data_IF_653378039622
#
_entry.id   IF_653378039622
#
_cell.length_a   1.000
_cell.length_b   1.000
_cell.length_c   1.000
_cell.angle_alpha   90.00
_cell.angle_beta   90.00
_cell.angle_gamma   90.00
#
_symmetry.space_group_name_H-M   'P 1'
#
loop_
_entity.id
_entity.type
_entity.pdbx_description
1 polymer ?
#
# COMPACT_ATOMS: atom_id res chain seq x y z
N UNK A 1 -1.01 27.00 -20.87
CA UNK A 1 -1.04 28.51 -20.75
C UNK A 1 -2.40 28.83 -20.54
N UNK A 2 -2.24 29.84 -19.71
CA UNK A 2 -3.31 30.35 -19.10
C UNK A 2 -3.91 31.23 -20.29
N UNK A 3 -3.10 31.84 -21.40
CA UNK A 3 -4.02 32.40 -22.39
C UNK A 3 -4.99 31.22 -23.51
N UNK A 4 -5.29 30.19 -23.21
CA UNK A 4 -5.99 29.44 -24.66
C UNK A 4 -7.17 29.59 -24.68
N UNK A 5 -7.59 30.58 -24.14
CA UNK A 5 -9.06 31.48 -24.73
C UNK A 5 -8.72 32.00 -25.76
N UNK A 6 -9.12 30.89 -27.33
CA UNK A 6 -8.79 31.87 -28.52
C UNK A 6 -10.19 32.69 -28.53
N UNK A 7 -9.78 33.95 -28.71
CA UNK A 7 -10.79 35.05 -28.84
C UNK A 7 -10.86 35.76 -27.49
N UNK A 8 -10.82 35.74 -26.72
CA UNK A 8 -11.04 35.84 -25.09
C UNK A 8 -10.08 36.80 -24.52
N UNK A 9 -10.71 37.26 -23.93
CA UNK A 9 -9.29 37.93 -22.75
C UNK A 9 -9.42 37.08 -21.84
N UNK A 10 -8.34 36.56 -21.00
CA UNK A 10 -8.16 35.72 -19.70
C UNK A 10 -9.44 36.29 -18.52
N UNK A 11 -9.24 35.17 -17.96
CA UNK A 11 -10.58 35.70 -17.22
C UNK A 11 -10.11 35.72 -15.83
N UNK A 12 -9.92 36.80 -15.28
CA UNK A 12 -8.70 36.63 -14.21
C UNK A 12 -9.54 35.65 -12.79
N UNK A 13 -10.53 35.74 -12.57
CA UNK A 13 -11.29 34.85 -11.59
C UNK A 13 -11.21 33.55 -11.93
N UNK A 14 -11.08 32.64 -13.20
CA UNK A 14 -10.45 31.70 -13.42
C UNK A 14 -9.28 30.98 -13.22
N UNK A 15 -8.24 32.22 -13.62
CA UNK A 15 -6.70 32.51 -12.87
C UNK A 15 -6.76 32.16 -11.76
N UNK A 16 -7.32 32.98 -10.91
CA UNK A 16 -7.58 32.66 -9.09
C UNK A 16 -7.82 31.17 -9.18
N UNK A 17 -9.51 30.95 -9.76
CA UNK A 17 -9.96 29.96 -9.32
C UNK A 17 -9.00 28.89 -9.78
N UNK A 18 -8.04 28.56 -10.44
CA UNK A 18 -7.21 27.64 -10.52
C UNK A 18 -6.41 27.38 -9.67
N UNK A 19 -5.73 28.57 -9.14
CA UNK A 19 -4.75 28.49 -8.10
C UNK A 19 -4.85 28.16 -6.90
N UNK A 20 -6.48 28.23 -6.83
CA UNK A 20 -7.33 28.03 -5.75
C UNK A 20 -7.25 26.33 -5.30
N UNK A 21 -8.10 25.48 -6.65
CA UNK A 21 -7.95 24.45 -7.22
C UNK A 21 -6.75 23.64 -7.04
N UNK A 22 -5.60 24.02 -7.44
CA UNK A 22 -4.13 23.58 -7.36
C UNK A 22 -3.55 24.18 -5.98
N UNK A 23 -4.05 24.82 -5.14
CA UNK A 23 -3.49 24.72 -3.39
C UNK A 23 -4.35 23.93 -2.88
N UNK A 24 -5.38 23.45 -2.97
CA UNK A 24 -6.44 22.54 -2.44
C UNK A 24 -6.11 20.96 -2.77
N UNK A 25 -5.64 20.60 -3.69
CA UNK A 25 -5.04 19.44 -4.36
C UNK A 25 -3.58 19.41 -3.57
N UNK A 26 -2.37 20.18 -3.46
CA UNK A 26 -1.28 20.19 -2.84
C UNK A 26 -1.73 19.84 -1.33
N UNK A 27 -2.98 20.49 -0.97
CA UNK A 27 -3.17 20.30 0.78
C UNK A 27 -3.99 18.97 0.66
N UNK A 28 -4.20 18.61 0.19
CA UNK A 28 -4.84 16.80 -0.15
C UNK A 28 -3.93 15.92 0.27
N UNK A 29 -2.97 16.03 -1.22
CA UNK A 29 -1.89 15.46 -0.93
C UNK A 29 -0.83 15.15 0.18
N UNK A 30 -0.33 16.85 0.72
CA UNK A 30 -0.19 16.17 1.80
C UNK A 30 -0.89 15.87 2.87
N UNK A 31 -2.07 16.14 2.97
CA UNK A 31 -2.90 15.04 4.44
C UNK A 31 -2.37 13.28 3.96
N UNK A 32 -2.76 13.03 2.92
CA UNK A 32 -2.73 11.54 2.37
C UNK A 32 -1.18 11.15 2.71
N UNK A 33 -0.25 11.92 2.10
CA UNK A 33 1.26 11.50 2.93
C UNK A 33 1.43 11.29 4.20
N UNK A 34 0.84 12.53 5.19
CA UNK A 34 0.46 12.15 6.75
C UNK A 34 0.19 11.28 7.19
N UNK A 35 -1.06 10.99 6.74
CA UNK A 35 -1.74 9.55 6.93
C UNK A 35 -0.80 8.27 6.27
N UNK A 36 -0.15 8.21 5.36
CA UNK A 36 0.70 7.38 4.82
C UNK A 36 1.74 7.17 5.80
N UNK A 37 2.12 8.39 5.94
CA UNK A 37 3.56 8.31 7.03
C UNK A 37 3.31 7.69 8.58
N UNK A 38 2.18 8.26 8.90
CA UNK A 38 1.65 7.42 9.97
C UNK A 38 1.59 5.77 10.09
N UNK A 39 0.69 5.27 8.88
CA UNK A 39 0.22 4.11 9.11
C UNK A 39 1.66 3.44 8.50
N UNK A 40 2.74 3.66 8.00
CA UNK A 40 4.04 3.30 8.09
C UNK A 40 4.55 3.00 9.08
N UNK A 41 4.92 4.29 10.16
CA UNK A 41 5.48 4.06 11.77
C UNK A 41 4.39 3.17 12.29
N UNK A 42 3.20 3.36 12.27
CA UNK A 42 2.77 1.69 12.93
C UNK A 42 3.02 0.54 12.71
N UNK A 43 2.87 0.46 11.03
CA UNK A 43 2.81 -0.78 10.59
C UNK A 43 4.36 -1.17 10.38
N UNK A 44 5.52 -0.89 10.34
CA UNK A 44 6.63 -1.29 9.95
C UNK A 44 7.54 -1.85 11.38
N UNK A 45 7.20 -1.62 12.40
CA UNK A 45 7.78 -1.97 13.85
C UNK A 45 7.39 -3.95 13.86
N UNK A 46 5.92 -3.80 13.45
CA UNK A 46 5.34 -5.06 13.38
C UNK A 46 5.65 -5.98 12.31
N UNK A 47 5.67 -5.28 11.20
CA UNK A 47 6.44 -5.93 9.67
C UNK A 47 7.78 -6.33 10.03
N UNK A 48 8.59 -5.93 10.66
CA UNK A 48 9.85 -6.18 11.10
C UNK A 48 10.49 -7.02 12.69
N UNK A 49 9.13 -7.08 12.90
CA UNK A 49 9.07 -8.27 13.91
C UNK A 49 8.81 -9.39 13.59
N UNK A 50 8.00 -9.56 12.23
CA UNK A 50 7.98 -10.88 11.41
C UNK A 50 9.37 -11.60 11.30
N UNK A 51 9.08 -13.10 11.24
CA UNK A 51 10.45 -13.50 10.62
C UNK A 51 10.71 -13.61 9.24
N UNK A 52 11.50 -14.00 8.57
CA UNK A 52 11.62 -14.08 6.85
C UNK A 52 11.16 -14.40 6.39
N UNK A 53 10.88 -16.16 6.96
CA UNK A 53 9.67 -16.91 6.41
C UNK A 53 8.16 -16.10 6.27
N UNK A 54 7.65 -15.56 7.50
CA UNK A 54 6.20 -15.18 7.78
C UNK A 54 6.28 -13.60 6.48
N UNK A 55 7.68 -13.48 6.82
CA UNK A 55 7.50 -12.04 5.22
C UNK A 55 7.24 -12.38 4.15
N UNK A 56 8.11 -13.57 3.74
CA UNK A 56 8.18 -14.06 2.24
C UNK A 56 7.00 -14.33 2.24
N UNK A 57 6.20 -15.15 2.86
CA UNK A 57 5.06 -15.64 2.71
C UNK A 57 4.06 -14.86 2.14
N UNK A 58 3.86 -13.45 2.97
CA UNK A 58 2.94 -12.36 3.15
C UNK A 58 3.20 -11.60 1.88
N UNK A 59 4.44 -11.64 1.51
CA UNK A 59 4.59 -11.04 0.15
C UNK A 59 4.28 -11.60 -1.20
N UNK A 60 4.64 -12.77 -1.04
CA UNK A 60 4.19 -13.49 -1.82
C UNK A 60 2.92 -13.96 -2.12
N UNK A 61 1.91 -13.60 -1.42
CA UNK A 61 0.06 -13.62 -1.34
C UNK A 61 -0.42 -12.11 -1.22
N UNK A 62 0.08 -11.45 -1.07
CA UNK A 62 -0.19 -9.94 -0.75
C UNK A 62 1.09 -8.92 -1.62
N UNK A 63 1.97 -8.91 -1.64
CA UNK A 63 2.93 -8.11 -2.30
C UNK A 63 2.68 -8.01 -3.88
N UNK A 64 2.23 -8.70 -4.61
CA UNK A 64 1.80 -8.80 -6.32
C UNK A 64 0.42 -8.29 -6.25
N UNK A 65 0.20 -8.33 -7.82
CA UNK A 65 -0.93 -8.20 -8.35
C UNK A 65 -1.62 -9.89 -8.18
N UNK A 66 -2.85 -9.86 -8.43
CA UNK A 66 -3.87 -10.61 -8.05
C UNK A 66 -3.88 -12.22 -8.84
N UNK A 67 -3.10 -11.59 -10.34
CA UNK A 67 -2.84 -12.39 -11.03
C UNK A 67 -1.98 -13.02 -11.09
N UNK A 68 -0.93 -13.19 -9.85
CA UNK A 68 0.24 -13.72 -9.24
C UNK A 68 -0.33 -14.73 -8.09
N UNK A 69 -1.09 -14.42 -7.81
CA UNK A 69 -1.25 -15.25 -6.02
C UNK A 69 -1.52 -16.76 -6.29
N UNK A 70 -1.60 -17.49 -7.73
CA UNK A 70 -1.61 -19.05 -8.01
C UNK A 70 0.01 -19.33 -7.92
N UNK A 71 0.77 -18.63 -8.50
CA UNK A 71 2.22 -18.53 -8.58
C UNK A 71 2.96 -18.29 -7.35
N UNK A 72 1.95 -17.29 -6.36
CA UNK A 72 2.45 -17.48 -4.66
C UNK A 72 2.84 -18.87 -4.15
N UNK A 73 2.04 -19.45 -4.12
CA UNK A 73 1.62 -20.92 -3.31
C UNK A 73 3.10 -21.90 -4.28
N UNK A 74 3.26 -21.84 -5.36
CA UNK A 74 4.20 -22.46 -6.08
C UNK A 74 5.59 -21.79 -5.44
N UNK A 75 5.14 -20.52 -5.59
CA UNK A 75 7.00 -20.43 -5.02
C UNK A 75 7.19 -20.85 -3.82
N UNK A 76 6.19 -20.60 -2.70
CA UNK A 76 6.23 -20.87 -1.21
C UNK A 76 7.12 -22.56 -1.41
N UNK A 77 6.14 -23.07 -1.88
CA UNK A 77 6.24 -24.45 -1.75
C UNK A 77 7.84 -24.75 -2.44
N UNK A 78 8.01 -23.99 -3.12
CA UNK A 78 9.49 -24.37 -4.02
C UNK A 78 10.46 -24.11 -2.96
N UNK A 79 10.58 -22.14 -2.89
CA UNK A 79 11.57 -21.83 -1.77
C UNK A 79 11.34 -22.63 -0.03
N UNK A 80 10.71 -22.99 0.42
CA UNK A 80 10.50 -23.39 1.38
C UNK A 80 10.44 -24.78 1.57
N UNK A 81 10.32 -25.91 0.66
CA UNK A 81 10.67 -27.07 0.88
C UNK A 81 9.10 -27.69 1.55
N UNK A 82 7.68 -26.80 0.88
CA UNK A 82 6.64 -27.69 1.79
C UNK A 82 5.57 -27.78 1.02
N UNK A 83 4.58 -28.26 1.36
CA UNK A 83 3.38 -28.79 0.53
C UNK A 83 2.88 -27.40 0.67
N UNK A 84 1.42 -27.93 -0.14
CA UNK A 84 0.75 -26.25 -0.48
C UNK A 84 -0.34 -26.45 0.91
N UNK A 85 -0.81 -27.35 1.70
CA UNK A 85 -1.65 -27.29 2.34
C UNK A 85 -0.68 -26.46 3.55
N UNK A 86 0.26 -27.15 3.90
CA UNK A 86 1.92 -26.09 4.83
C UNK A 86 1.79 -24.63 4.17
N UNK A 87 1.91 -24.64 3.29
CA UNK A 87 2.07 -23.25 2.85
C UNK A 87 1.04 -22.28 3.07
N UNK A 88 -0.12 -22.61 2.74
CA UNK A 88 -1.67 -21.89 3.23
C UNK A 88 -1.65 -21.23 5.17
N UNK A 89 -1.48 -22.59 5.23
CA UNK A 89 -1.36 -22.69 6.99
C UNK A 89 -0.42 -21.67 7.62
N UNK A 90 0.78 -21.51 6.74
CA UNK A 90 1.64 -20.76 7.06
C UNK A 90 1.36 -18.95 6.71
N UNK A 91 0.66 -18.79 6.11
CA UNK A 91 0.18 -18.21 5.22
C UNK A 91 -1.01 -17.10 6.83
N UNK A 92 -1.97 -18.11 7.01
CA UNK A 92 -3.11 -17.92 8.10
C UNK A 92 -2.01 -17.66 9.25
N UNK A 93 -1.49 -18.50 9.79
CA UNK A 93 -0.31 -17.73 11.01
C UNK A 93 0.45 -16.97 11.04
N UNK A 94 0.93 -16.28 9.75
CA UNK A 94 1.83 -15.22 9.60
C UNK A 94 0.46 -13.98 9.59
N UNK A 95 -0.51 -13.98 9.19
CA UNK A 95 -1.58 -13.52 9.51
C UNK A 95 -2.04 -13.16 10.36
N UNK A 96 -2.20 -13.95 11.31
CA UNK A 96 -2.87 -13.69 12.04
C UNK A 96 -1.45 -13.38 13.56
N UNK A 97 0.36 -13.76 13.54
CA UNK A 97 0.89 -13.16 13.86
C UNK A 97 0.79 -11.57 13.84
N UNK A 98 0.97 -10.96 12.39
CA UNK A 98 0.52 -9.65 12.51
C UNK A 98 -0.16 -8.75 13.05
N UNK A 99 -1.68 -9.66 12.70
CA UNK A 99 -2.62 -9.30 13.60
C UNK A 99 -2.13 -8.58 15.06
N UNK A 100 -1.61 -9.59 15.59
CA UNK A 100 -1.35 -9.86 17.18
C UNK A 100 -0.50 -8.30 17.41
N UNK A 101 0.51 -8.49 16.30
CA UNK A 101 1.36 -7.72 16.80
C UNK A 101 0.99 -5.85 16.57
N UNK A 102 -0.11 -5.85 15.63
CA UNK A 102 -0.43 -4.77 15.17
C UNK A 102 -1.45 -3.99 16.35
N UNK A 103 -2.56 -5.31 16.15
CA UNK A 103 -3.54 -5.11 17.29
C UNK A 103 -4.04 -5.58 18.60
N UNK A 104 -2.63 -5.85 19.10
CA UNK A 104 -2.44 -6.91 20.13
C UNK A 104 -3.77 -7.96 20.56
N UNK A 105 -4.08 -8.54 19.35
CA UNK A 105 -5.17 -9.80 19.36
C UNK A 105 -5.29 -10.06 18.03
N UNK A 106 -5.03 -11.56 18.13
CA UNK A 106 -5.53 -11.95 16.03
C UNK A 106 -6.82 -12.96 16.24
#
# INVERSE_FOLDING_TARGET
AFTDMPGGSPNPQSGEMRIIAAIDEIDVLRERYRQAKEYMEWFQPAWDSLSEDERYVLEQFYGGEEEKQIDAVYNICEHLHIERSTAYNKKNRAVQHLALLLYGKA
#
